data_IF_353523676400
#
_entry.id   IF_353523676400
#
_cell.length_a   1.000
_cell.length_b   1.000
_cell.length_c   1.000
_cell.angle_alpha   90.00
_cell.angle_beta   90.00
_cell.angle_gamma   90.00
#
_symmetry.space_group_name_H-M   'P 1'
#
loop_
_entity.id
_entity.type
_entity.pdbx_description
1 polymer ?
#
# COMPACT_ATOMS: atom_id res chain seq x y z
N UNK A 1 -4.93 -6.61 8.55
CA UNK A 1 -3.26 -5.72 8.42
C UNK A 1 -3.14 -5.18 7.18
N UNK A 2 -3.56 -5.48 6.29
CA UNK A 2 -3.85 -4.88 4.87
C UNK A 2 -3.95 -3.41 5.06
N UNK A 3 -5.32 -3.13 5.74
CA UNK A 3 -5.61 -1.77 5.74
C UNK A 3 -4.37 -0.90 6.01
N UNK A 4 -3.28 -0.80 6.86
CA UNK A 4 -2.38 -0.26 7.63
C UNK A 4 -1.07 -0.65 6.43
N UNK A 5 -1.01 -1.78 5.62
CA UNK A 5 -0.32 -1.69 5.03
C UNK A 5 -0.59 -0.86 3.48
N UNK A 6 -1.76 -0.80 3.37
CA UNK A 6 -1.82 0.31 2.06
C UNK A 6 -1.86 1.31 2.55
N UNK A 7 -2.16 1.87 3.96
CA UNK A 7 -1.94 3.59 4.15
C UNK A 7 -0.39 3.85 4.36
N UNK A 8 0.64 2.78 4.45
CA UNK A 8 1.98 2.99 4.41
C UNK A 8 2.09 3.18 3.04
N UNK A 9 1.87 2.46 2.20
CA UNK A 9 2.27 2.63 0.91
C UNK A 9 1.55 3.55 0.05
N UNK A 10 0.70 4.46 0.47
CA UNK A 10 -0.13 5.56 0.13
C UNK A 10 0.97 6.87 0.49
N UNK A 11 1.23 6.18 2.11
CA UNK A 11 1.94 7.96 2.58
C UNK A 11 3.29 7.95 1.96
N UNK A 12 4.24 6.59 0.73
CA UNK A 12 5.39 6.68 0.30
C UNK A 12 4.80 6.79 -1.48
N UNK A 13 3.74 7.23 -1.62
CA UNK A 13 3.24 7.49 -2.86
C UNK A 13 2.73 6.05 -3.73
N UNK A 14 2.74 4.81 -3.08
CA UNK A 14 2.23 3.62 -4.02
C UNK A 14 0.85 3.63 -3.98
N UNK A 15 0.10 3.82 -4.67
CA UNK A 15 -1.34 3.68 -4.16
C UNK A 15 -2.13 2.51 -4.61
N UNK A 16 -2.48 1.71 -3.33
CA UNK A 16 -3.01 0.62 -3.73
C UNK A 16 -4.68 0.45 -3.08
N UNK A 17 -5.88 -0.36 -3.10
CA UNK A 17 -6.52 -0.84 -2.81
C UNK A 17 -6.92 -1.70 -1.81
N UNK A 18 -7.72 -1.43 -0.54
CA UNK A 18 -7.52 -2.79 0.36
C UNK A 18 -9.39 -3.12 0.13
N UNK A 19 -9.23 -4.31 0.22
CA UNK A 19 -10.49 -5.61 0.24
C UNK A 19 -10.98 -5.45 1.44
N UNK A 20 -11.59 -5.40 2.34
CA UNK A 20 -12.00 -6.56 3.42
C UNK A 20 -12.14 -7.94 3.69
N UNK A 21 -11.75 -8.66 4.48
CA UNK A 21 -11.06 -8.31 6.05
C UNK A 21 -9.50 -8.35 5.56
N UNK A 22 -9.26 -8.50 4.65
CA UNK A 22 -7.32 -8.82 4.77
C UNK A 22 -6.55 -8.52 3.02
N UNK A 23 -7.36 -7.86 2.61
CA UNK A 23 -6.91 -8.38 1.01
C UNK A 23 -6.17 -6.89 0.42
N UNK A 24 -4.63 -6.77 0.20
CA UNK A 24 -4.11 -5.75 -0.74
C UNK A 24 -4.24 -5.50 -2.06
N UNK A 25 -4.90 -4.76 -2.72
CA UNK A 25 -4.78 -5.51 -4.25
C UNK A 25 -4.15 -4.17 -4.95
N UNK A 26 -3.17 -4.45 -6.12
CA UNK A 26 -2.70 -3.50 -7.12
C UNK A 26 -3.26 -4.08 -8.44
N UNK A 27 -3.90 -2.13 -9.06
CA UNK A 27 -4.03 -2.23 -10.50
C UNK A 27 -3.12 -2.01 -11.41
N UNK A 28 -2.53 -2.86 -12.30
CA UNK A 28 -1.57 -2.46 -13.30
C UNK A 28 -2.57 -2.75 -14.53
N UNK A 29 -1.92 -1.24 -15.33
CA UNK A 29 -2.97 -0.81 -16.17
C UNK A 29 -1.82 -0.51 -17.15
N UNK A 30 -1.91 -0.86 -18.19
CA UNK A 30 -0.44 -1.82 -18.81
C UNK A 30 -0.13 0.08 -20.38
N UNK A 31 -1.17 0.71 -20.56
CA UNK A 31 -1.30 2.08 -21.16
C UNK A 31 -0.30 2.91 -20.05
N UNK A 32 -0.07 2.98 -19.29
CA UNK A 32 0.55 3.77 -18.17
C UNK A 32 0.90 3.87 -17.23
N UNK A 33 1.58 2.53 -16.87
CA UNK A 33 2.32 1.54 -15.77
C UNK A 33 3.31 0.81 -16.62
N UNK A 34 4.80 1.05 -16.07
CA UNK A 34 5.44 0.79 -16.61
C UNK A 34 5.93 -0.56 -15.69
N UNK A 35 6.93 -1.50 -16.20
CA UNK A 35 8.18 -2.58 -15.34
C UNK A 35 8.94 -1.66 -14.41
N UNK A 36 9.41 -0.37 -14.39
CA UNK A 36 9.80 0.65 -13.42
C UNK A 36 9.05 0.65 -12.33
N UNK A 37 7.58 1.43 -12.36
CA UNK A 37 6.86 1.54 -11.48
C UNK A 37 6.13 0.28 -10.70
N UNK A 38 6.19 -1.25 -11.56
CA UNK A 38 6.05 -1.97 -10.70
C UNK A 38 7.33 -2.59 -9.68
N UNK A 39 8.34 -2.40 -10.04
CA UNK A 39 9.73 -2.46 -9.49
C UNK A 39 9.78 -1.54 -8.04
N UNK A 40 9.58 -0.58 -8.61
CA UNK A 40 9.54 0.59 -7.55
C UNK A 40 8.66 0.32 -6.09
N UNK A 41 7.41 -0.15 -6.88
CA UNK A 41 6.07 -0.39 -5.86
C UNK A 41 6.37 -1.26 -4.78
N UNK A 42 7.08 -2.42 -5.51
CA UNK A 42 7.49 -3.77 -4.46
C UNK A 42 8.59 -4.06 -3.58
N UNK A 43 9.75 -2.99 -4.43
CA UNK A 43 10.91 -2.36 -3.09
C UNK A 43 9.95 -1.49 -2.10
N UNK A 44 9.56 -0.55 -2.53
CA UNK A 44 8.81 0.52 -0.85
C UNK A 44 7.85 -0.86 -0.21
N UNK A 45 7.09 -1.84 -1.01
CA UNK A 45 6.03 -2.83 -0.19
C UNK A 45 7.53 -3.49 0.62
N UNK A 46 8.37 -4.03 0.49
CA UNK A 46 9.29 -5.43 0.50
C UNK A 46 10.04 -3.73 2.06
N UNK A 47 9.89 -2.72 1.85
CA UNK A 47 11.00 -2.32 2.60
C UNK A 47 9.65 -1.37 4.49
N UNK A 48 8.30 -1.25 3.40
CA UNK A 48 7.56 -1.61 4.48
C UNK A 48 7.32 -2.62 5.33
N UNK A 49 7.63 -3.48 5.11
CA UNK A 49 7.34 -5.22 5.87
C UNK A 49 8.43 -5.23 6.62
N UNK A 50 9.34 -4.47 6.06
CA UNK A 50 10.98 -5.31 7.37
C UNK A 50 11.22 -4.19 8.15
N UNK A 51 10.73 -2.99 7.80
CA UNK A 51 11.05 -1.89 8.70
C UNK A 51 9.43 -1.84 10.02
N UNK A 52 8.84 -2.36 9.59
CA UNK A 52 6.97 -3.00 10.58
C UNK A 52 6.83 -1.23 10.32
N UNK A 53 7.15 -0.02 9.81
CA UNK A 53 6.47 0.83 9.65
C UNK A 53 5.21 1.20 9.66
N UNK A 54 4.02 0.07 9.29
CA UNK A 54 2.87 0.23 9.12
C UNK A 54 2.46 -0.22 10.09
N UNK A 55 2.85 -0.57 11.20
CA UNK A 55 2.45 -1.06 12.64
C UNK A 55 2.41 0.62 13.44
N UNK A 56 2.50 1.90 13.03
CA UNK A 56 2.50 3.22 13.57
C UNK A 56 1.21 3.98 13.98
N UNK A 57 0.68 4.17 14.23
CA UNK A 57 -0.60 4.32 15.01
C UNK A 57 -1.40 5.19 13.87
N UNK A 58 -0.52 5.75 13.29
CA UNK A 58 -1.15 6.55 11.77
C UNK A 58 -2.10 5.84 10.55
N UNK A 59 -1.54 4.88 10.55
CA UNK A 59 -2.19 4.09 9.40
C UNK A 59 -3.04 2.94 9.85
N UNK A 60 -2.98 2.63 11.39
CA UNK A 60 -4.41 2.11 11.77
C UNK A 60 -5.74 2.58 12.02
N UNK A 61 -5.57 3.53 11.70
CA UNK A 61 -6.90 4.47 11.60
C UNK A 61 -7.29 4.38 10.55
N UNK A 62 -8.96 3.97 11.27
CA UNK A 62 -9.84 3.64 9.53
C UNK A 62 -10.30 4.97 9.72
N UNK A 63 -9.86 5.56 8.56
CA UNK A 63 -10.61 6.87 8.04
C UNK A 63 -12.14 6.63 8.07
N UNK A 64 -13.13 7.29 8.39
CA UNK A 64 -14.21 7.13 8.98
C UNK A 64 -15.12 8.24 7.20
N UNK A 65 -15.25 6.78 6.36
CA UNK A 65 -15.83 7.64 4.73
C UNK A 65 -17.37 7.29 5.58
N UNK A 66 -17.35 9.23 5.36
CA UNK A 66 -18.85 9.77 5.57
C UNK A 66 -19.72 9.13 4.19
#
# INVERSE_FOLDING_TARGET
EAYALCQALIARGVIGDFRAPDILRFGFAPAYVSFEDCALAVEALAEVLASGEWERAEFRERAAVT
#
